data_IF_211839648783
#
_entry.id   IF_211839648783
#
_cell.length_a   1.000
_cell.length_b   1.000
_cell.length_c   1.000
_cell.angle_alpha   90.00
_cell.angle_beta   90.00
_cell.angle_gamma   90.00
#
_symmetry.space_group_name_H-M   'P 1'
#
loop_
_entity.id
_entity.type
_entity.pdbx_description
1 polymer ?
#
# COMPACT_ATOMS: atom_id res chain seq x y z
N UNK A 1 92.10 -13.99 46.36
CA UNK A 1 89.88 -13.90 46.58
C UNK A 1 89.73 -13.22 45.42
N UNK A 2 88.87 -13.87 44.31
CA UNK A 2 87.70 -13.40 43.90
C UNK A 2 88.23 -12.96 42.55
N UNK A 3 87.76 -12.38 41.68
CA UNK A 3 86.87 -13.30 40.60
C UNK A 3 86.56 -12.21 39.52
N UNK A 4 86.62 -12.62 38.13
CA UNK A 4 86.69 -12.04 37.20
C UNK A 4 85.13 -11.95 36.06
N UNK A 5 84.51 -10.58 36.07
CA UNK A 5 84.04 -10.65 34.99
C UNK A 5 84.32 -9.75 33.40
N UNK A 6 83.92 -10.49 32.19
CA UNK A 6 84.20 -9.94 31.10
C UNK A 6 83.12 -8.80 30.54
N UNK A 7 83.24 -8.15 29.73
CA UNK A 7 82.38 -7.06 28.63
C UNK A 7 82.18 -7.61 27.60
N UNK A 8 80.79 -8.11 27.58
CA UNK A 8 80.54 -8.41 26.25
C UNK A 8 79.84 -7.41 25.71
N UNK A 9 79.88 -7.32 24.21
CA UNK A 9 79.43 -5.96 23.27
C UNK A 9 78.11 -6.20 22.66
N UNK A 10 76.92 -5.59 22.76
CA UNK A 10 76.12 -5.95 22.70
C UNK A 10 75.16 -5.28 21.00
N UNK A 11 75.09 -5.96 19.68
CA UNK A 11 74.61 -6.00 18.76
C UNK A 11 73.22 -5.37 19.07
N UNK A 12 72.43 -3.97 18.88
CA UNK A 12 71.14 -3.89 18.60
C UNK A 12 70.36 -4.51 17.43
N UNK A 13 68.91 -4.26 17.74
CA UNK A 13 68.25 -5.22 16.42
C UNK A 13 67.82 -3.63 15.46
N UNK A 14 67.89 -3.99 14.52
CA UNK A 14 67.24 -2.96 13.52
C UNK A 14 65.93 -3.57 13.53
N UNK A 15 64.81 -1.88 13.93
CA UNK A 15 63.57 -1.86 13.67
C UNK A 15 62.92 -2.09 12.38
N UNK A 16 62.71 -3.42 11.75
CA UNK A 16 61.45 -3.56 10.70
C UNK A 16 60.57 -2.55 10.87
N UNK A 17 60.10 -1.52 9.94
CA UNK A 17 58.93 -0.80 9.71
C UNK A 17 57.62 -1.50 9.41
N UNK A 18 56.44 -1.64 9.94
CA UNK A 18 55.86 -2.34 10.07
C UNK A 18 55.15 -1.57 8.53
N UNK A 19 55.19 -2.98 7.11
CA UNK A 19 54.23 -2.09 6.37
C UNK A 19 52.60 -2.08 6.48
N UNK A 20 52.81 -0.91 5.82
CA UNK A 20 50.99 0.02 5.59
C UNK A 20 50.21 -1.15 5.24
N UNK A 21 49.85 -1.88 6.58
CA UNK A 21 48.40 -2.80 5.69
C UNK A 21 47.58 -1.47 5.59
N UNK A 22 47.27 -1.58 3.83
CA UNK A 22 46.49 -1.03 3.36
C UNK A 22 45.01 -0.72 3.90
N UNK A 23 44.66 -0.08 4.29
CA UNK A 23 43.34 1.04 4.57
C UNK A 23 42.65 1.04 3.46
N UNK A 24 42.34 -0.29 3.09
CA UNK A 24 40.98 -0.35 2.15
C UNK A 24 39.57 0.69 2.77
N UNK A 25 39.82 1.51 1.84
CA UNK A 25 38.57 2.33 2.08
C UNK A 25 37.63 1.82 1.27
N UNK A 26 36.80 1.68 1.91
CA UNK A 26 35.02 2.29 1.33
C UNK A 26 34.41 3.11 2.37
N UNK A 27 34.76 4.22 2.75
CA UNK A 27 33.61 4.84 3.48
C UNK A 27 32.72 4.87 2.33
N UNK A 28 31.68 3.80 1.37
CA UNK A 28 30.78 4.49 1.16
C UNK A 28 29.49 4.83 1.84
N UNK A 29 29.48 6.52 1.08
CA UNK A 29 28.19 7.19 2.25
C UNK A 29 27.01 5.76 1.33
N UNK A 30 25.97 6.21 2.06
CA UNK A 30 24.64 5.54 1.08
C UNK A 30 24.32 6.52 0.09
N UNK A 31 23.28 5.85 -0.55
CA UNK A 31 22.85 6.90 -1.95
C UNK A 31 21.77 7.39 -1.29
N UNK A 32 22.19 8.48 -1.99
CA UNK A 32 20.92 10.00 -1.38
C UNK A 32 20.00 9.99 -2.73
N UNK A 33 19.17 10.41 -1.98
CA UNK A 33 17.37 10.84 -2.63
C UNK A 33 18.30 12.32 -3.31
N UNK A 34 17.53 12.20 -5.03
CA UNK A 34 17.58 13.22 -5.84
C UNK A 34 17.44 14.58 -4.84
N UNK A 35 18.34 15.35 -4.77
CA UNK A 35 18.05 17.08 -4.30
C UNK A 35 17.26 17.90 -5.63
N UNK A 36 17.00 17.22 -7.26
CA UNK A 36 16.03 17.97 -7.90
C UNK A 36 14.82 17.53 -7.52
N UNK A 37 14.36 16.21 -6.91
CA UNK A 37 12.92 16.57 -6.84
C UNK A 37 12.25 17.02 -5.98
N UNK A 38 11.63 17.75 -5.92
CA UNK A 38 11.09 18.66 -4.37
C UNK A 38 10.25 17.62 -3.57
N UNK A 39 10.80 18.14 -2.44
CA UNK A 39 9.98 17.25 -1.41
C UNK A 39 9.71 18.61 -0.40
N UNK A 40 8.59 18.59 0.27
CA UNK A 40 8.21 19.71 1.24
C UNK A 40 8.53 20.11 2.78
N UNK A 41 9.08 21.14 2.92
CA UNK A 41 9.79 21.61 3.37
C UNK A 41 11.61 20.46 4.22
N UNK A 42 11.62 19.88 4.82
CA UNK A 42 13.04 19.01 5.34
C UNK A 42 12.52 17.80 4.98
N UNK A 43 11.42 17.19 4.59
CA UNK A 43 11.17 15.91 4.12
C UNK A 43 11.99 14.87 3.61
N UNK A 44 12.77 15.49 2.40
CA UNK A 44 14.13 15.06 2.07
C UNK A 44 15.66 14.60 3.10
N UNK A 45 15.89 15.30 3.61
CA UNK A 45 16.57 15.45 4.68
C UNK A 45 15.88 14.46 5.91
N UNK A 46 15.16 14.45 6.44
CA UNK A 46 14.19 13.34 7.14
C UNK A 46 14.42 12.10 6.77
N UNK A 47 13.94 11.52 5.37
CA UNK A 47 13.89 10.13 4.73
C UNK A 47 15.26 9.64 4.56
N UNK A 48 16.29 10.60 4.46
CA UNK A 48 17.45 11.00 4.15
C UNK A 48 18.27 10.21 5.06
N UNK A 49 17.91 11.12 6.48
CA UNK A 49 18.64 10.48 7.76
C UNK A 49 18.31 8.50 8.06
N UNK A 50 17.04 8.41 7.63
CA UNK A 50 16.49 7.02 8.02
C UNK A 50 17.74 6.25 7.04
N UNK A 51 17.74 5.98 5.92
CA UNK A 51 18.77 5.75 4.86
C UNK A 51 20.11 5.35 5.33
N UNK A 52 20.41 6.85 5.78
CA UNK A 52 21.76 6.62 6.43
C UNK A 52 22.09 5.59 7.54
N UNK A 53 21.06 5.96 8.60
CA UNK A 53 21.54 5.33 9.85
C UNK A 53 21.18 3.97 9.63
N UNK A 54 19.75 3.53 8.63
CA UNK A 54 19.57 2.01 8.99
C UNK A 54 19.94 1.45 7.87
N UNK A 55 20.54 2.30 6.11
CA UNK A 55 20.76 1.36 5.44
C UNK A 55 22.01 0.16 5.45
N UNK A 56 21.95 -0.57 4.89
CA UNK A 56 23.79 -1.67 4.87
C UNK A 56 24.56 -1.52 3.97
N UNK A 57 24.45 0.00 3.57
CA UNK A 57 25.29 0.42 2.78
C UNK A 57 26.91 0.78 3.50
N UNK A 58 26.99 0.91 4.72
CA UNK A 58 28.11 1.03 5.45
C UNK A 58 28.82 -0.68 6.08
N UNK A 59 27.92 -1.66 5.85
CA UNK A 59 28.84 -2.83 5.62
C UNK A 59 28.13 -3.21 7.03
N UNK A 60 26.72 -2.89 7.84
CA UNK A 60 26.83 -3.67 8.71
C UNK A 60 25.65 -5.21 8.69
N UNK A 61 26.47 -6.16 9.52
CA UNK A 61 26.31 -7.79 9.15
C UNK A 61 24.80 -7.43 9.89
N UNK A 62 23.61 -7.65 9.54
CA UNK A 62 22.13 -7.92 10.09
C UNK A 62 21.25 -8.43 8.89
N UNK A 63 19.78 -8.27 10.23
CA UNK A 63 18.92 -8.49 9.15
C UNK A 63 18.60 -6.97 7.86
N UNK A 64 18.10 -7.16 6.59
CA UNK A 64 17.78 -6.06 6.26
C UNK A 64 16.74 -5.26 6.69
N UNK A 65 16.77 -3.90 6.76
CA UNK A 65 15.70 -3.48 7.29
C UNK A 65 14.33 -3.25 6.18
N UNK A 66 13.17 -3.12 6.38
CA UNK A 66 12.07 -3.42 5.23
C UNK A 66 11.79 -1.91 5.61
N UNK A 67 11.35 -1.67 4.15
CA UNK A 67 10.47 -0.62 4.07
C UNK A 67 9.22 -0.95 3.04
N UNK A 68 7.88 -0.35 3.61
CA UNK A 68 6.52 -1.17 3.14
C UNK A 68 6.18 0.11 2.63
N UNK A 69 4.97 0.01 1.47
CA UNK A 69 4.52 1.13 1.39
C UNK A 69 2.80 1.01 0.73
N UNK A 70 2.40 1.47 0.52
CA UNK A 70 0.75 1.60 -0.32
C UNK A 70 0.91 2.10 -1.52
N UNK A 71 0.36 1.30 -2.51
CA UNK A 71 0.23 1.57 -4.00
C UNK A 71 -0.20 3.12 -4.25
N UNK A 72 -1.93 3.02 -4.39
CA UNK A 72 -2.73 3.98 -4.87
C UNK A 72 -2.61 5.07 -4.26
N UNK A 73 -2.52 6.51 -5.05
CA UNK A 73 -2.13 7.64 -4.29
C UNK A 73 -0.96 8.03 -3.50
N UNK A 74 0.08 6.64 -3.14
CA UNK A 74 1.09 6.48 -2.45
C UNK A 74 2.15 7.03 -3.24
N UNK A 75 2.33 5.60 -4.25
CA UNK A 75 3.48 5.58 -5.12
C UNK A 75 3.17 6.29 -6.35
N UNK A 76 1.98 6.38 -7.02
CA UNK A 76 1.12 6.70 -7.84
C UNK A 76 -0.18 7.76 -7.51
N UNK A 77 0.05 9.00 -8.76
CA UNK A 77 -1.22 9.75 -8.53
C UNK A 77 -2.43 8.29 -9.16
N UNK A 78 -3.87 8.67 -8.61
CA UNK A 78 -4.90 7.83 -8.86
C UNK A 78 -4.71 6.20 -8.49
N UNK A 79 -5.77 6.00 -8.52
CA UNK A 79 -5.59 4.30 -8.33
C UNK A 79 -5.79 3.25 -9.47
N UNK A 80 -5.07 2.46 -9.33
CA UNK A 80 -4.72 1.37 -10.69
C UNK A 80 -5.74 0.60 -10.61
N UNK A 81 -6.06 0.32 -9.96
CA UNK A 81 -7.58 -0.92 -9.85
C UNK A 81 -8.33 -0.08 -10.43
N UNK A 82 -9.20 0.91 -10.30
CA UNK A 82 -9.89 1.42 -10.96
C UNK A 82 -9.52 1.78 -12.09
N UNK A 83 -8.64 2.55 -12.82
CA UNK A 83 -7.77 2.46 -14.13
C UNK A 83 -8.55 1.14 -14.75
N UNK A 84 -8.12 0.00 -14.29
CA UNK A 84 -7.94 -1.48 -14.89
C UNK A 84 -9.68 -1.60 -14.91
N UNK A 85 -10.62 -1.65 -13.44
CA UNK A 85 -11.90 -1.53 -13.82
C UNK A 85 -12.20 -0.91 -14.65
N UNK A 86 -12.18 0.52 -15.27
CA UNK A 86 -12.44 1.35 -15.86
C UNK A 86 -12.12 0.88 -17.26
N UNK A 87 -11.51 0.48 -17.45
CA UNK A 87 -10.75 0.04 -18.99
C UNK A 87 -11.45 -1.35 -19.24
N UNK A 88 -11.55 -2.37 -18.71
CA UNK A 88 -12.19 -3.28 -18.34
C UNK A 88 -13.95 -3.06 -18.47
N UNK A 89 -14.42 -2.19 -18.28
CA UNK A 89 -15.84 -2.23 -18.77
C UNK A 89 -15.89 -1.73 -20.26
N UNK A 90 -15.09 -0.33 -20.62
CA UNK A 90 -15.08 -0.38 -21.58
C UNK A 90 -14.40 -1.22 -22.91
N UNK A 91 -14.32 -3.13 -22.46
CA UNK A 91 -13.71 -3.50 -23.09
C UNK A 91 -14.79 -5.08 -23.21
N UNK A 92 -15.98 -4.88 -22.47
CA UNK A 92 -16.44 -5.91 -22.17
C UNK A 92 -15.89 -7.44 -21.44
N UNK A 93 -15.32 -6.80 -20.54
CA UNK A 93 -14.37 -8.12 -19.58
C UNK A 93 -14.97 -8.22 -18.10
N UNK A 94 -16.30 -7.29 -17.80
CA UNK A 94 -16.89 -7.82 -16.56
C UNK A 94 -18.03 -9.42 -16.98
N UNK A 95 -17.43 -10.40 -16.54
CA UNK A 95 -18.58 -11.76 -16.87
C UNK A 95 -19.70 -11.72 -16.24
N UNK A 96 -20.82 -12.06 -16.37
CA UNK A 96 -22.30 -12.13 -16.29
C UNK A 96 -22.07 -13.71 -15.16
N UNK A 97 -22.36 -13.14 -13.86
CA UNK A 97 -22.33 -14.06 -12.39
C UNK A 97 -23.72 -14.39 -13.05
N UNK A 98 -24.08 -16.06 -12.02
CA UNK A 98 -25.37 -16.45 -11.90
C UNK A 98 -26.49 -15.78 -11.13
N UNK A 99 -25.44 -15.28 -10.34
CA UNK A 99 -26.23 -14.38 -9.72
C UNK A 99 -25.76 -12.49 -8.86
N UNK A 100 -25.48 -11.80 -8.79
CA UNK A 100 -24.97 -11.19 -8.39
C UNK A 100 -24.33 -10.82 -6.72
N UNK A 101 -25.76 -11.76 -6.53
CA UNK A 101 -25.23 -11.36 -4.83
C UNK A 101 -24.71 -12.66 -4.42
N UNK A 102 -24.08 -13.46 -4.90
CA UNK A 102 -23.08 -14.75 -5.12
C UNK A 102 -21.34 -14.12 -5.26
N UNK A 103 -21.35 -12.69 -5.65
CA UNK A 103 -20.32 -12.11 -5.92
C UNK A 103 -20.04 -11.73 -4.49
N UNK A 104 -20.45 -11.02 -3.54
CA UNK A 104 -20.00 -10.75 -2.51
C UNK A 104 -21.47 -11.18 -1.83
N UNK A 105 -20.13 -11.99 -0.06
CA UNK A 105 -21.11 -11.89 0.65
C UNK A 105 -22.30 -10.60 1.55
N UNK A 106 -21.88 -9.66 1.63
CA UNK A 106 -22.52 -8.54 1.94
C UNK A 106 -23.53 -8.08 1.02
N UNK A 107 -23.66 -8.22 -0.23
CA UNK A 107 -24.48 -7.64 -1.27
C UNK A 107 -25.60 -7.74 -1.06
N UNK A 108 -26.52 -6.73 -1.08
CA UNK A 108 -28.06 -7.02 -0.60
C UNK A 108 -28.88 -7.54 -1.72
N UNK A 109 -29.81 -7.88 -1.46
CA UNK A 109 -31.05 -8.16 -2.24
C UNK A 109 -31.33 -7.02 -3.06
N UNK A 110 -31.32 -6.11 -2.57
CA UNK A 110 -31.83 -5.13 -3.50
C UNK A 110 -30.21 -4.49 -4.56
N UNK A 111 -29.47 -4.91 -4.39
CA UNK A 111 -28.25 -4.44 -4.91
C UNK A 111 -28.16 -5.50 -6.27
N UNK A 112 -28.90 -6.72 -6.07
CA UNK A 112 -28.47 -7.87 -6.40
C UNK A 112 -29.51 -7.96 -7.82
N UNK A 113 -30.78 -7.25 -7.15
CA UNK A 113 -31.79 -6.94 -8.13
C UNK A 113 -31.50 -5.58 -9.09
N UNK A 114 -30.73 -4.61 -8.58
CA UNK A 114 -30.43 -3.40 -9.18
C UNK A 114 -29.10 -3.66 -10.59
N UNK A 115 -28.47 -4.88 -10.11
CA UNK A 115 -27.20 -5.00 -10.96
C UNK A 115 -27.86 -6.28 -12.12
N UNK A 116 -28.81 -7.09 -12.01
CA UNK A 116 -29.45 -7.66 -12.56
C UNK A 116 -30.62 -7.09 -13.30
N UNK A 117 -30.92 -5.85 -13.43
CA UNK A 117 -32.19 -4.88 -14.01
C UNK A 117 -31.46 -4.21 -14.59
N UNK A 118 -30.27 -3.84 -14.49
CA UNK A 118 -29.43 -2.50 -15.32
C UNK A 118 -28.53 -3.76 -16.07
N UNK A 119 -27.84 -4.94 -15.83
CA UNK A 119 -27.19 -5.76 -16.91
C UNK A 119 -27.79 -6.80 -17.52
N UNK A 120 -29.17 -7.10 -17.15
CA UNK A 120 -30.05 -8.25 -17.97
C UNK A 120 -29.72 -9.10 -17.74
N UNK A 121 -30.56 -10.39 -18.74
CA UNK A 121 -30.28 -11.63 -18.02
C UNK A 121 -29.80 -12.69 -19.51
N UNK A 122 -29.85 -11.31 -20.81
CA UNK A 122 -30.14 -12.19 -21.82
C UNK A 122 -28.37 -12.61 -22.61
N UNK A 123 -27.63 -12.31 -21.60
CA UNK A 123 -25.95 -13.03 -21.98
C UNK A 123 -26.11 -14.29 -21.40
N UNK A 124 -25.46 -15.25 -21.35
CA UNK A 124 -24.87 -16.79 -20.91
C UNK A 124 -24.61 -16.43 -19.75
N UNK A 125 -24.58 -16.87 -18.72
CA UNK A 125 -23.55 -17.02 -17.20
C UNK A 125 -22.01 -17.47 -17.53
N UNK A 126 -21.21 -16.73 -17.22
CA UNK A 126 -20.02 -16.58 -17.33
C UNK A 126 -19.48 -16.16 -18.73
N UNK A 127 -20.43 -15.55 -19.87
CA UNK A 127 -20.26 -14.86 -20.89
C UNK A 127 -19.84 -13.19 -20.09
N UNK A 128 -19.22 -12.63 -21.35
CA UNK A 128 -18.94 -11.11 -21.49
C UNK A 128 -20.05 -10.51 -20.90
N UNK A 129 -19.98 -9.65 -20.17
CA UNK A 129 -21.62 -8.40 -20.14
C UNK A 129 -21.28 -7.27 -21.02
N UNK A 130 -22.13 -6.82 -22.37
CA UNK A 130 -22.00 -5.23 -23.04
C UNK A 130 -21.55 -3.88 -22.80
N UNK A 131 -20.72 -4.20 -21.29
CA UNK A 131 -20.71 -3.07 -20.77
C UNK A 131 -20.10 -1.77 -21.67
N UNK A 132 -19.18 -2.25 -22.57
CA UNK A 132 -19.07 -1.16 -23.42
C UNK A 132 -19.97 -0.07 -24.16
N UNK A 133 -21.48 -1.05 -24.38
CA UNK A 133 -22.47 -0.40 -24.98
C UNK A 133 -23.41 -0.36 -23.85
N UNK A 134 -24.08 -0.63 -22.88
CA UNK A 134 -24.80 -0.70 -22.15
C UNK A 134 -24.37 -0.16 -20.98
N UNK A 135 -24.56 1.39 -20.79
CA UNK A 135 -24.12 2.08 -20.02
C UNK A 135 -24.83 2.04 -18.52
N UNK A 136 -25.88 1.72 -18.18
CA UNK A 136 -26.80 0.72 -17.07
C UNK A 136 -26.54 0.18 -16.23
N UNK A 137 -25.56 -1.15 -17.13
CA UNK A 137 -24.83 -1.79 -16.30
C UNK A 137 -23.26 -1.62 -15.85
N UNK A 138 -22.89 -0.68 -17.12
CA UNK A 138 -21.34 0.39 -16.60
C UNK A 138 -21.61 0.93 -15.23
N UNK A 139 -22.80 1.89 -15.05
CA UNK A 139 -22.96 2.57 -14.01
C UNK A 139 -23.19 2.03 -13.12
N UNK A 140 -24.17 0.86 -12.46
CA UNK A 140 -24.20 0.28 -11.45
C UNK A 140 -23.43 -0.75 -11.02
N UNK A 141 -22.35 -1.04 -12.10
CA UNK A 141 -21.33 -1.58 -11.22
C UNK A 141 -20.32 -0.66 -10.89
N UNK A 142 -19.84 0.61 -11.66
CA UNK A 142 -19.21 1.86 -10.79
C UNK A 142 -20.06 2.37 -9.52
N UNK A 143 -20.87 2.08 -9.88
CA UNK A 143 -21.52 3.28 -8.25
C UNK A 143 -21.57 2.50 -7.20
N UNK A 144 -21.68 0.86 -7.22
CA UNK A 144 -21.43 0.13 -6.51
C UNK A 144 -19.86 0.08 -5.82
N UNK A 145 -19.15 -0.05 -6.88
CA UNK A 145 -17.24 0.05 -6.49
C UNK A 145 -17.15 1.29 -5.39
N UNK A 146 -18.05 2.42 -6.22
CA UNK A 146 -17.17 3.50 -6.04
C UNK A 146 -17.77 4.32 -4.84
N UNK A 147 -19.00 4.44 -4.74
CA UNK A 147 -19.65 5.31 -3.27
C UNK A 147 -20.48 3.67 -2.40
N UNK A 148 -20.62 2.37 -2.76
CA UNK A 148 -20.95 1.33 -2.13
C UNK A 148 -22.55 1.11 -2.08
N UNK A 149 -23.21 1.98 -3.45
CA UNK A 149 -24.58 2.17 -3.07
C UNK A 149 -24.89 1.86 -4.52
N UNK A 150 -26.49 1.67 -4.61
CA UNK A 150 -26.81 1.41 -6.09
C UNK A 150 -27.09 2.91 -6.86
N UNK A 151 -27.34 2.45 -8.39
CA UNK A 151 -27.97 3.89 -8.81
C UNK A 151 -28.97 4.94 -8.26
N UNK A 152 -29.77 4.16 -7.99
CA UNK A 152 -30.97 4.50 -6.72
C UNK A 152 -30.52 5.22 -5.55
N UNK A 153 -29.51 5.06 -4.87
CA UNK A 153 -29.11 5.23 -3.83
C UNK A 153 -29.24 4.57 -2.54
N UNK A 154 -29.46 2.77 -2.81
CA UNK A 154 -29.68 2.29 -1.78
C UNK A 154 -28.75 1.46 -1.40
N UNK A 155 -28.09 1.24 -0.44
CA UNK A 155 -26.83 0.93 0.44
C UNK A 155 -26.36 -0.48 -0.10
N UNK A 156 -25.26 -1.21 -1.20
CA UNK A 156 -25.51 -2.18 -2.21
C UNK A 156 -24.58 -2.94 -1.48
N UNK A 157 -24.16 -2.71 0.51
CA UNK A 157 -23.55 -4.03 0.98
C UNK A 157 -24.51 -3.94 2.45
N UNK A 158 -24.63 -4.93 3.22
CA UNK A 158 -25.29 -4.55 4.53
C UNK A 158 -25.00 -6.06 4.96
N UNK A 159 -25.38 -6.21 6.34
CA UNK A 159 -24.93 -7.10 7.47
C UNK A 159 -23.52 -6.55 8.36
N UNK A 160 -22.20 -7.23 8.89
CA UNK A 160 -21.68 -7.25 9.84
C UNK A 160 -20.17 -7.69 9.16
N UNK A 161 -19.26 -6.61 9.14
CA UNK A 161 -18.10 -6.59 9.56
C UNK A 161 -17.02 -5.95 10.09
N UNK A 162 -15.76 -6.36 10.51
CA UNK A 162 -14.96 -5.29 11.28
C UNK A 162 -14.40 -4.38 10.27
N UNK A 163 -14.67 -3.29 10.34
CA UNK A 163 -14.66 -2.10 9.70
C UNK A 163 -12.91 -1.78 9.82
N UNK A 164 -11.82 -2.15 10.65
CA UNK A 164 -10.72 -2.45 10.84
C UNK A 164 -9.58 -3.08 9.84
N UNK A 165 -10.54 -4.42 9.47
CA UNK A 165 -9.87 -5.38 8.77
C UNK A 165 -10.69 -5.75 6.75
N UNK A 166 -12.14 -5.03 6.91
CA UNK A 166 -12.66 -4.77 5.61
C UNK A 166 -13.21 -4.10 4.71
N UNK A 167 -13.79 -3.58 4.18
CA UNK A 167 -15.08 -2.71 3.57
C UNK A 167 -15.58 -3.49 2.78
N UNK A 168 -16.88 -3.82 2.58
CA UNK A 168 -17.14 -4.68 1.53
C UNK A 168 -17.04 -4.64 -0.19
N UNK A 169 -17.20 -3.37 -0.03
CA UNK A 169 -16.69 -2.59 -1.84
C UNK A 169 -15.21 -2.78 -2.40
N UNK A 170 -13.94 -2.58 -0.98
CA UNK A 170 -13.01 -3.03 -1.66
C UNK A 170 -12.85 -4.79 -1.57
N UNK A 171 -13.32 -5.35 -0.97
CA UNK A 171 -13.61 -6.99 -0.67
C UNK A 171 -13.77 -7.40 -2.15
N UNK A 172 -14.84 -6.78 -2.86
CA UNK A 172 -15.64 -7.46 -4.21
C UNK A 172 -15.09 -6.71 -5.53
N UNK A 173 -14.15 -5.70 -5.40
CA UNK A 173 -12.74 -5.37 -6.27
C UNK A 173 -12.46 -6.52 -7.08
N UNK A 174 -12.03 -7.95 -6.32
CA UNK A 174 -11.04 -8.79 -7.21
C UNK A 174 -12.16 -10.00 -7.77
N UNK A 175 -13.34 -10.13 -6.97
CA UNK A 175 -14.65 -10.77 -7.36
C UNK A 175 -15.36 -10.61 -8.44
N UNK A 176 -14.99 -8.81 -8.94
CA UNK A 176 -15.81 -8.71 -9.98
C UNK A 176 -15.02 -9.61 -11.57
N UNK A 177 -13.80 -9.81 -11.49
CA UNK A 177 -13.45 -10.67 -12.30
C UNK A 177 -12.93 -12.32 -12.00
N UNK A 178 -13.69 -12.54 -10.77
CA UNK A 178 -14.11 -13.80 -10.95
C UNK A 178 -14.98 -14.91 -12.36
N UNK A 179 -14.46 -15.58 -12.50
CA UNK A 179 -14.54 -16.71 -14.24
C UNK A 179 -13.11 -15.95 -14.75
N UNK A 180 -12.37 -15.12 -14.52
CA UNK A 180 -11.27 -14.71 -15.66
C UNK A 180 -9.79 -15.53 -14.58
N UNK A 181 -8.82 -15.70 -15.54
CA UNK A 181 -7.18 -16.14 -15.22
C UNK A 181 -6.30 -15.35 -14.90
N UNK A 182 -5.89 -15.44 -13.79
CA UNK A 182 -4.59 -14.50 -13.21
C UNK A 182 -3.94 -13.77 -14.57
N UNK A 183 -3.80 -14.90 -15.76
CA UNK A 183 -2.76 -14.24 -16.92
C UNK A 183 -3.29 -13.27 -17.31
N UNK A 184 -5.06 -13.40 -17.71
CA UNK A 184 -6.30 -12.92 -18.27
C UNK A 184 -6.40 -11.49 -17.66
N UNK A 185 -5.91 -11.31 -16.30
CA UNK A 185 -6.32 -9.84 -15.89
C UNK A 185 -5.13 -9.56 -15.77
N UNK A 186 -4.27 -9.91 -15.76
CA UNK A 186 -2.40 -9.19 -15.72
C UNK A 186 -2.79 -8.62 -17.01
N UNK A 187 -2.75 -9.19 -18.46
CA UNK A 187 -3.16 -8.85 -19.68
C UNK A 187 -4.20 -7.93 -19.74
N UNK A 188 -5.50 -7.75 -19.23
CA UNK A 188 -6.00 -6.54 -19.09
C UNK A 188 -5.38 -5.43 -18.32
N UNK A 189 -4.68 -5.32 -17.23
CA UNK A 189 -4.46 -4.53 -16.63
C UNK A 189 -2.89 -3.66 -17.49
N UNK A 190 -2.12 -4.76 -18.07
CA UNK A 190 -1.35 -4.29 -18.89
C UNK A 190 -2.07 -3.40 -19.62
N UNK A 191 -2.79 -3.67 -20.63
CA UNK A 191 -3.30 -2.59 -21.67
C UNK A 191 -4.01 -1.47 -20.86
N UNK A 192 -4.61 -1.20 -19.87
CA UNK A 192 -4.65 -0.32 -19.01
C UNK A 192 -3.98 0.56 -18.48
N UNK A 193 -3.00 0.02 -18.17
CA UNK A 193 -1.70 1.07 -18.01
C UNK A 193 -0.78 1.35 -18.60
N UNK A 194 -1.15 0.95 -20.12
CA UNK A 194 -0.25 1.67 -21.59
C UNK A 194 -0.96 2.91 -21.71
N UNK A 195 -2.64 2.85 -21.81
CA UNK A 195 -3.60 3.73 -21.78
C UNK A 195 -3.46 5.14 -20.65
N UNK A 196 -3.41 4.22 -19.49
CA UNK A 196 -3.28 5.14 -18.38
C UNK A 196 -2.00 6.61 -18.12
N UNK A 197 -0.89 5.70 -18.51
CA UNK A 197 0.51 6.45 -18.97
C UNK A 197 0.97 7.17 -19.87
N UNK A 198 -0.12 6.82 -21.06
CA UNK A 198 -0.18 7.53 -22.24
C UNK A 198 -1.03 8.69 -22.22
N UNK A 199 -2.23 8.82 -21.37
CA UNK A 199 -2.89 9.99 -21.14
C UNK A 199 -2.32 10.71 -20.17
N UNK A 200 -2.21 12.63 -20.90
CA UNK A 200 -1.99 13.47 -19.89
C UNK A 200 -2.45 13.92 -18.54
N UNK A 201 -1.81 14.19 -17.69
CA UNK A 201 -1.95 14.68 -16.33
C UNK A 201 -3.41 15.56 -16.27
N UNK A 202 -4.19 14.96 -15.89
CA UNK A 202 -5.62 15.73 -15.55
C UNK A 202 -6.64 15.39 -16.58
N UNK A 203 -6.32 13.94 -17.47
CA UNK A 203 -7.43 13.53 -18.39
C UNK A 203 -8.20 13.01 -17.71
N UNK A 204 -9.37 13.04 -18.10
CA UNK A 204 -10.91 12.35 -17.84
C UNK A 204 -11.00 11.34 -18.96
N UNK A 205 -11.98 10.59 -18.85
CA UNK A 205 -13.11 9.82 -19.45
C UNK A 205 -13.89 9.22 -18.89
N UNK A 206 -15.14 9.40 -20.37
CA UNK A 206 -16.05 8.95 -19.29
C UNK A 206 -16.64 7.28 -19.94
N UNK A 207 -17.09 6.35 -18.62
CA UNK A 207 -17.59 4.85 -18.35
C UNK A 207 -18.98 4.73 -18.23
N UNK A 208 -19.79 4.46 -19.11
CA UNK A 208 -21.19 4.48 -18.68
C UNK A 208 -21.42 6.33 -19.07
N UNK A 209 -21.99 6.55 -17.28
CA UNK A 209 -21.90 8.12 -17.49
C UNK A 209 -21.26 8.65 -15.97
N UNK A 210 -20.66 8.15 -16.14
CA UNK A 210 -19.35 8.35 -15.20
C UNK A 210 -18.68 8.76 -15.77
N UNK A 211 -17.96 10.14 -14.65
CA UNK A 211 -16.64 10.80 -15.37
C UNK A 211 -15.61 10.18 -14.46
N UNK A 212 -14.60 9.44 -14.67
CA UNK A 212 -13.00 9.20 -14.32
C UNK A 212 -12.58 9.71 -15.02
N UNK A 213 -10.80 9.61 -13.54
CA UNK A 213 -9.72 9.81 -13.94
C UNK A 213 -8.99 9.20 -15.14
N UNK A 214 -9.02 9.65 -16.24
CA UNK A 214 -8.50 8.56 -17.68
C UNK A 214 -6.54 8.12 -17.42
N UNK A 215 -5.98 8.56 -16.12
CA UNK A 215 -4.78 8.83 -16.20
C UNK A 215 -3.84 8.53 -14.91
N UNK A 216 -3.06 7.55 -14.52
CA UNK A 216 -2.52 7.24 -13.64
C UNK A 216 -0.95 7.50 -14.28
N UNK A 217 0.03 8.35 -12.61
CA UNK A 217 1.11 8.56 -12.87
C UNK A 217 1.76 8.50 -11.85
N UNK A 218 3.14 7.88 -11.99
CA UNK A 218 4.14 7.50 -10.92
C UNK A 218 4.91 9.01 -10.17
N UNK A 219 5.02 9.00 -9.10
CA UNK A 219 5.39 9.82 -8.18
C UNK A 219 7.14 10.24 -8.40
N UNK A 220 7.73 11.06 -9.29
CA UNK A 220 8.69 10.89 -9.56
C UNK A 220 9.94 10.63 -8.20
N UNK A 221 9.32 11.67 -7.13
CA UNK A 221 10.05 11.29 -5.51
C UNK A 221 10.05 10.06 -5.00
N UNK A 222 8.76 9.07 -4.85
CA UNK A 222 8.38 7.78 -4.48
C UNK A 222 9.60 6.84 -5.53
N UNK A 223 9.56 7.15 -6.93
CA UNK A 223 10.80 6.37 -7.79
C UNK A 223 11.43 6.51 -6.65
N UNK A 224 12.30 7.59 -6.87
CA UNK A 224 13.16 7.79 -6.26
C UNK A 224 13.96 7.50 -5.02
N UNK A 225 12.67 7.32 -4.41
CA UNK A 225 12.62 6.91 -2.57
C UNK A 225 12.94 5.40 -2.74
N UNK A 226 11.93 4.50 -3.72
CA UNK A 226 12.11 3.19 -3.82
C UNK A 226 13.32 2.81 -4.62
N UNK A 227 14.71 3.20 -5.18
CA UNK A 227 15.61 2.79 -5.40
C UNK A 227 16.25 3.10 -4.62
N UNK A 228 16.20 4.41 -4.36
CA UNK A 228 17.32 4.81 -2.61
C UNK A 228 17.63 3.64 -2.08
N UNK A 229 16.46 3.19 -1.03
CA UNK A 229 16.22 2.60 -0.65
C UNK A 229 17.01 0.99 -1.03
N UNK A 230 16.04 0.06 -2.33
CA UNK A 230 16.83 -0.50 -2.78
C UNK A 230 18.07 -0.75 -2.81
N UNK A 231 18.89 0.27 -3.18
CA UNK A 231 20.14 0.46 -3.02
C UNK A 231 21.01 0.66 -2.28
N UNK A 232 20.42 1.14 -0.92
CA UNK A 232 20.84 1.20 0.16
C UNK A 232 20.62 0.03 0.91
N UNK A 233 20.24 -1.11 0.34
CA UNK A 233 20.01 -2.42 0.92
C UNK A 233 18.54 -2.73 2.24
N UNK A 234 17.71 -1.90 1.57
CA UNK A 234 16.42 -2.27 2.34
C UNK A 234 15.27 -3.00 1.17
N UNK A 235 14.87 -4.03 2.11
CA UNK A 235 14.46 -4.83 1.73
C UNK A 235 12.77 -4.06 0.80
N UNK A 236 12.31 -4.16 0.04
CA UNK A 236 11.23 -2.85 -0.18
C UNK A 236 9.81 -4.17 -0.82
N UNK A 237 8.79 -3.49 -0.35
CA UNK A 237 7.45 -4.08 -0.31
C UNK A 237 6.31 -2.94 -0.96
N UNK A 238 5.50 -3.75 -1.50
CA UNK A 238 4.08 -3.10 -1.52
C UNK A 238 3.41 -3.79 -1.18
N UNK A 239 1.92 -2.71 -0.10
CA UNK A 239 0.71 -3.72 0.37
C UNK A 239 0.10 -2.72 0.23
N UNK A 240 -1.10 -3.26 -0.69
CA UNK A 240 -2.13 -2.20 -1.08
C UNK A 240 -3.60 -2.98 -1.05
N UNK A 241 -4.49 -2.26 -0.79
CA UNK A 241 -6.14 -2.64 -0.87
C UNK A 241 -6.86 -2.93 -2.31
N UNK A 242 -5.51 -2.93 -2.84
CA UNK A 242 -6.04 -3.63 -4.33
C UNK A 242 -6.28 -4.84 -5.13
N UNK A 243 -6.26 -5.06 -6.17
CA UNK A 243 -6.18 -6.25 -6.67
C UNK A 243 -4.94 -7.16 -6.85
N UNK A 244 -4.59 -8.20 -6.09
CA UNK A 244 -2.72 -8.49 -6.53
C UNK A 244 -2.64 -8.13 -7.63
N UNK A 245 -3.23 -9.49 -8.61
CA UNK A 245 -2.97 -9.26 -10.13
C UNK A 245 -2.48 -7.81 -10.95
N UNK A 246 -3.33 -6.70 -10.28
CA UNK A 246 -3.44 -5.38 -11.06
C UNK A 246 -1.78 -4.98 -10.28
N UNK A 247 -1.76 -5.17 -9.31
CA UNK A 247 -1.13 -4.20 -8.32
C UNK A 247 0.45 -4.77 -8.77
N UNK A 248 0.77 -5.77 -8.94
CA UNK A 248 1.88 -6.38 -9.36
C UNK A 248 2.44 -6.32 -10.79
N UNK A 249 1.62 -5.79 -11.74
CA UNK A 249 1.62 -5.57 -13.44
C UNK A 249 2.11 -3.87 -12.85
N UNK A 250 1.87 -3.50 -11.91
CA UNK A 250 1.91 -2.14 -11.88
C UNK A 250 3.15 -1.66 -10.69
N UNK A 251 3.58 -2.68 -10.01
CA UNK A 251 4.42 -2.40 -9.07
C UNK A 251 5.49 -2.85 -9.93
N UNK A 252 6.06 -3.50 -11.01
CA UNK A 252 7.11 -3.92 -12.00
C UNK A 252 7.67 -2.58 -12.23
N UNK A 253 6.91 -1.69 -12.44
CA UNK A 253 7.41 -0.58 -13.28
C UNK A 253 8.49 0.42 -12.13
N UNK A 254 8.64 -0.03 -10.80
CA UNK A 254 9.43 0.78 -9.81
C UNK A 254 10.28 -0.31 -9.68
N UNK A 255 10.40 -1.31 -10.21
CA UNK A 255 11.81 -2.58 -9.83
C UNK A 255 11.26 -3.62 -8.42
N UNK A 256 10.24 -3.33 -8.52
CA UNK A 256 9.46 -4.40 -7.31
C UNK A 256 8.51 -5.55 -7.85
N UNK A 257 9.21 -7.31 -7.46
CA UNK A 257 8.48 -7.74 -7.97
C UNK A 257 7.01 -8.70 -7.43
N UNK A 258 6.64 -9.60 -7.95
CA UNK A 258 5.67 -10.36 -7.45
C UNK A 258 5.94 -11.00 -5.80
N UNK A 259 6.63 -11.26 -5.64
CA UNK A 259 7.26 -11.71 -4.74
C UNK A 259 7.13 -10.81 -3.02
N UNK A 260 7.47 -9.20 -3.52
CA UNK A 260 7.74 -8.28 -3.04
C UNK A 260 6.41 -7.38 -2.89
N UNK A 261 5.36 -8.18 -3.54
CA UNK A 261 3.48 -7.37 -3.96
C UNK A 261 3.02 -7.96 -2.85
N UNK A 262 2.04 -7.58 -2.18
CA UNK A 262 1.08 -8.09 -1.73
C UNK A 262 -0.36 -7.06 -1.48
N UNK A 263 -1.15 -7.63 -2.10
CA UNK A 263 -2.48 -6.62 -1.80
C UNK A 263 -3.56 -8.44 -1.68
N UNK A 264 -4.92 -7.71 -2.03
CA UNK A 264 -6.06 -8.29 -2.05
C UNK A 264 -5.50 -10.22 -2.98
N UNK A 265 -5.57 -11.17 -2.76
CA UNK A 265 -5.58 -12.40 -3.27
C UNK A 265 -6.55 -13.34 -3.06
N UNK A 266 -7.08 -13.77 -3.97
CA UNK A 266 -7.64 -14.69 -4.47
C UNK A 266 -7.87 -15.81 -4.74
N UNK A 267 -8.66 -16.66 -3.78
CA UNK A 267 -8.47 -18.17 -4.12
C UNK A 267 -9.07 -18.33 -5.44
N UNK A 268 -7.80 -19.12 -6.07
CA UNK A 268 -8.17 -19.97 -7.49
C UNK A 268 -8.74 -20.97 -7.26
N UNK A 269 -9.37 -21.50 -8.22
CA UNK A 269 -10.05 -23.05 -8.95
C UNK A 269 -9.38 -23.40 -9.62
N UNK A 270 -9.57 -24.96 -9.82
CA UNK A 270 -8.48 -26.27 -10.65
C UNK A 270 -8.09 -25.24 -12.28
N UNK A 271 -8.81 -24.70 -12.60
CA UNK A 271 -8.59 -23.92 -14.02
C UNK A 271 -7.86 -22.87 -13.71
N UNK A 272 -6.85 -22.51 -12.69
CA UNK A 272 -6.52 -21.25 -12.13
C UNK A 272 -7.55 -20.11 -12.31
N UNK A 273 -8.71 -20.06 -12.21
CA UNK A 273 -9.84 -19.02 -12.71
C UNK A 273 -9.79 -18.22 -11.32
N UNK A 274 -9.98 -16.87 -11.33
CA UNK A 274 -10.07 -16.17 -9.75
C UNK A 274 -11.84 -16.82 -9.50
N UNK A 275 -11.78 -16.68 -8.07
CA UNK A 275 -13.25 -16.60 -7.67
C UNK A 275 -13.40 -16.04 -6.53
N UNK A 276 -14.89 -15.66 -5.79
CA UNK A 276 -15.04 -14.91 -5.19
C UNK A 276 -14.96 -15.47 -3.49
N UNK A 277 -13.94 -16.24 -3.75
CA UNK A 277 -12.89 -16.05 -2.18
C UNK A 277 -11.84 -15.38 -2.61
N UNK A 278 -11.44 -15.20 -1.13
CA UNK A 278 -10.27 -14.42 -0.70
C UNK A 278 -9.23 -15.24 -0.17
N UNK A 279 -7.88 -15.23 0.34
CA UNK A 279 -7.19 -15.98 1.49
C UNK A 279 -6.75 -14.69 2.13
N UNK A 280 -7.06 -15.18 3.39
CA UNK A 280 -7.17 -14.37 4.76
C UNK A 280 -6.23 -14.38 5.35
N UNK A 281 -5.35 -13.19 6.25
CA UNK A 281 -4.42 -13.55 6.86
C UNK A 281 -4.51 -13.85 8.21
N UNK A 282 -3.19 -14.22 9.26
CA UNK A 282 -3.47 -14.51 10.54
C UNK A 282 -4.00 -15.65 10.63
N UNK A 283 -3.71 -16.75 10.28
CA UNK A 283 -4.46 -18.29 9.91
C UNK A 283 -6.09 -17.86 9.86
N UNK A 284 -6.88 -16.60 9.44
CA UNK A 284 -8.41 -16.84 9.19
C UNK A 284 -8.32 -17.60 8.01
N UNK A 285 -7.50 -18.56 7.05
CA UNK A 285 -7.97 -19.16 6.33
C UNK A 285 -8.14 -18.61 5.12
N UNK A 286 -9.22 -18.87 3.79
CA UNK A 286 -9.89 -18.90 2.87
C UNK A 286 -11.51 -17.95 3.29
N UNK A 287 -11.86 -16.89 2.72
CA UNK A 287 -12.66 -15.59 3.26
C UNK A 287 -13.55 -15.83 2.72
N UNK A 288 -14.89 -15.06 2.52
CA UNK A 288 -15.23 -14.10 1.45
C UNK A 288 -15.19 -12.71 1.50
N UNK A 289 -13.60 -12.16 2.03
CA UNK A 289 -13.80 -11.18 1.74
C UNK A 289 -13.51 -10.02 3.52
N UNK A 290 -13.64 -10.98 4.16
CA UNK A 290 -13.26 -10.30 5.94
C UNK A 290 -11.97 -9.87 5.99
N UNK A 291 -10.71 -10.02 5.94
CA UNK A 291 -9.55 -10.01 6.07
C UNK A 291 -8.84 -10.01 4.64
N UNK A 292 -9.04 -8.51 3.98
CA UNK A 292 -8.10 -7.89 3.27
C UNK A 292 -6.99 -7.53 4.05
N UNK A 293 -6.08 -6.93 2.95
CA UNK A 293 -4.79 -6.09 3.35
C UNK A 293 -5.51 -4.09 3.55
N UNK A 294 -6.11 -4.02 4.59
CA UNK A 294 -6.74 -2.67 5.16
C UNK A 294 -7.09 -2.70 6.39
N UNK A 295 -6.21 -1.01 6.46
CA UNK A 295 -6.17 -0.75 7.83
C UNK A 295 -5.10 -1.98 8.79
N UNK A 296 -5.80 -2.58 9.93
CA UNK A 296 -5.34 -3.25 10.91
C UNK A 296 -4.77 -4.77 9.73
N UNK A 297 -5.71 -5.00 8.80
CA UNK A 297 -5.15 -6.68 7.74
C UNK A 297 -3.79 -6.08 7.20
N UNK A 298 -3.53 -4.55 6.45
CA UNK A 298 -2.10 -4.65 6.15
C UNK A 298 -0.97 -5.03 7.30
N UNK A 299 -1.35 -4.45 8.54
CA UNK A 299 -0.03 -4.58 9.48
C UNK A 299 -0.19 -6.57 9.46
N UNK A 300 -1.42 -7.02 9.40
CA UNK A 300 -1.60 -8.44 9.57
C UNK A 300 -0.35 -9.21 8.14
N UNK A 301 -1.25 -8.96 7.07
CA UNK A 301 -0.23 -9.44 6.03
C UNK A 301 1.62 -9.17 6.03
N UNK A 302 1.57 -7.46 6.28
CA UNK A 302 3.00 -7.36 6.63
C UNK A 302 3.91 -8.53 7.54
N UNK A 303 2.94 -8.82 8.78
CA UNK A 303 3.57 -9.84 9.78
C UNK A 303 4.06 -11.39 9.10
N UNK A 304 2.93 -11.61 8.50
CA UNK A 304 2.60 -12.79 8.19
C UNK A 304 3.64 -13.24 7.02
N UNK A 305 3.84 -12.54 5.76
CA UNK A 305 4.62 -12.30 4.42
C UNK A 305 5.69 -12.38 4.26
N UNK A 306 6.18 -10.75 5.38
CA UNK A 306 7.63 -10.13 5.70
C UNK A 306 8.31 -10.86 6.45
N UNK A 307 7.46 -11.20 7.56
CA UNK A 307 7.97 -11.29 9.14
C UNK A 307 7.59 -13.14 9.15
N UNK A 308 7.11 -13.62 8.45
CA UNK A 308 6.91 -15.44 8.82
C UNK A 308 6.18 -15.21 10.10
N UNK A 309 5.31 -14.27 10.43
CA UNK A 309 4.72 -14.26 11.70
C UNK A 309 3.22 -15.10 11.40
N UNK A 310 2.77 -16.18 11.73
CA UNK A 310 1.79 -17.39 11.78
C UNK A 310 0.99 -17.14 12.54
N UNK A 311 -0.34 -17.51 11.97
CA UNK A 311 -1.38 -17.24 13.35
C UNK A 311 -2.26 -15.76 14.10
N UNK A 312 -2.98 -16.13 15.25
CA UNK A 312 -3.44 -14.74 15.62
C UNK A 312 -2.55 -13.54 15.86
N UNK A 313 -1.15 -13.82 15.99
CA UNK A 313 0.18 -13.03 16.66
C UNK A 313 0.10 -12.36 15.36
N UNK A 314 -0.05 -12.54 13.66
CA UNK A 314 0.13 -11.85 12.84
C UNK A 314 -0.42 -10.55 13.13
N UNK A 315 -1.99 -10.16 13.63
CA UNK A 315 -2.54 -9.46 13.54
C UNK A 315 -2.13 -7.98 15.02
N UNK A 316 -1.33 -8.70 15.44
CA UNK A 316 -0.60 -7.47 16.52
C UNK A 316 0.22 -6.68 16.11
N UNK A 317 0.66 -5.86 16.66
CA UNK A 317 1.96 -4.61 16.87
C UNK A 317 3.26 -5.83 17.43
N UNK A 318 4.08 -5.51 16.72
CA UNK A 318 5.29 -6.46 16.90
C UNK A 318 6.46 -5.91 17.79
N UNK A 319 6.90 -6.04 18.30
CA UNK A 319 8.46 -5.90 18.70
C UNK A 319 9.09 -4.89 17.64
N UNK A 320 9.72 -3.82 17.98
CA UNK A 320 10.72 -3.20 17.15
C UNK A 320 11.35 -3.46 16.15
N UNK A 321 12.12 -5.02 16.22
CA UNK A 321 12.88 -5.77 15.36
C UNK A 321 12.29 -6.45 14.27
N UNK A 322 10.98 -6.96 14.75
CA UNK A 322 9.97 -7.28 13.92
C UNK A 322 9.15 -6.70 13.06
N UNK A 323 9.42 -4.87 13.05
CA UNK A 323 8.66 -3.84 12.24
C UNK A 323 8.75 -3.54 10.94
N UNK A 324 8.31 -2.96 10.15
CA UNK A 324 9.17 -2.19 9.18
C UNK A 324 9.75 -0.96 9.72
N UNK A 325 11.23 -0.50 8.96
CA UNK A 325 11.88 0.65 9.37
C UNK A 325 11.35 1.63 8.70
N UNK A 326 10.34 1.74 7.34
CA UNK A 326 9.76 3.17 6.61
C UNK A 326 8.63 2.55 6.35
N UNK A 327 7.39 3.33 6.76
CA UNK A 327 6.07 2.69 5.79
C UNK A 327 5.63 4.49 5.27
N UNK A 328 4.53 3.90 4.29
CA UNK A 328 4.25 5.11 3.10
C UNK A 328 2.93 4.91 3.11
N UNK A 329 2.25 6.06 3.31
CA UNK A 329 0.67 5.57 2.84
C UNK A 329 0.04 7.13 2.15
N UNK A 330 -1.30 6.86 2.56
CA UNK A 330 -1.88 8.14 1.84
C UNK A 330 -2.99 8.42 2.47
N UNK A 331 -3.89 7.54 3.18
CA UNK A 331 -5.24 6.89 3.93
C UNK A 331 -5.62 6.68 5.51
N UNK A 332 -6.20 6.69 5.38
CA UNK A 332 -6.90 5.69 6.66
C UNK A 332 -6.71 4.37 6.87
N UNK A 333 -6.67 3.53 5.53
CA UNK A 333 -6.39 2.92 5.28
C UNK A 333 -4.89 2.12 5.11
N UNK A 334 -3.87 3.07 5.64
CA UNK A 334 -2.80 2.40 6.05
C UNK A 334 -2.05 2.87 7.28
N UNK A 335 -2.70 3.56 8.14
CA UNK A 335 -2.70 4.15 9.31
C UNK A 335 -1.88 3.16 10.35
N UNK A 336 -2.50 2.00 10.33
CA UNK A 336 -2.15 1.08 11.39
C UNK A 336 -0.29 0.57 10.74
N UNK A 337 -0.38 0.42 9.40
CA UNK A 337 1.16 -0.05 8.89
C UNK A 337 2.14 0.95 9.24
N UNK A 338 1.64 2.19 8.90
CA UNK A 338 2.46 3.68 8.71
C UNK A 338 2.96 3.60 10.41
N UNK A 339 2.11 3.75 11.66
CA UNK A 339 2.18 3.81 12.46
C UNK A 339 2.78 2.71 13.36
N UNK A 340 3.24 1.51 12.04
CA UNK A 340 3.94 0.98 12.94
C UNK A 340 5.23 0.90 12.59
N UNK A 341 6.14 1.73 11.37
CA UNK A 341 6.82 1.76 11.27
C UNK A 341 8.12 2.22 12.38
N UNK A 342 9.23 1.95 12.05
CA UNK A 342 10.82 2.43 13.46
C UNK A 342 11.33 3.63 12.89
N UNK A 343 11.67 4.25 12.09
CA UNK A 343 12.16 5.13 11.58
C UNK A 343 11.29 6.24 10.91
N UNK A 344 10.67 5.94 10.12
CA UNK A 344 9.74 7.16 9.58
C UNK A 344 8.39 6.84 9.27
N UNK A 345 7.48 7.18 9.22
CA UNK A 345 6.15 7.27 8.67
C UNK A 345 5.60 8.39 7.71
N UNK A 346 6.14 7.81 6.31
CA UNK A 346 5.69 8.63 5.69
C UNK A 346 4.21 8.80 5.19
N UNK A 347 3.66 10.27 5.11
CA UNK A 347 2.46 9.69 4.45
C UNK A 347 1.88 11.44 3.43
N UNK A 348 1.11 10.88 2.49
CA UNK A 348 0.69 11.93 1.16
C UNK A 348 -0.33 12.63 2.03
N UNK A 349 -0.89 13.73 2.21
CA UNK A 349 -1.74 14.53 2.64
C UNK A 349 -2.85 14.85 1.53
N UNK A 350 -3.93 13.66 1.81
CA UNK A 350 -4.97 13.38 1.09
C UNK A 350 -6.26 13.72 2.04
N UNK A 351 -5.93 15.13 2.79
CA UNK A 351 -7.17 14.94 3.92
C UNK A 351 -8.01 13.83 4.30
N UNK A 352 -7.24 12.81 4.96
CA UNK A 352 -8.03 11.46 5.35
C UNK A 352 -7.44 11.31 6.79
N UNK A 353 -8.95 11.10 7.70
CA UNK A 353 -9.14 12.02 9.38
C UNK A 353 -7.79 11.64 9.89
N UNK A 354 -7.98 9.71 10.27
CA UNK A 354 -7.05 9.29 11.14
C UNK A 354 -6.17 9.63 11.05
N UNK A 355 -5.28 9.12 9.87
CA UNK A 355 -3.65 8.93 9.30
C UNK A 355 -3.15 10.60 9.66
N UNK A 356 -3.77 11.60 9.09
CA UNK A 356 -3.52 13.31 9.54
C UNK A 356 -3.62 13.39 10.71
N UNK A 357 -4.64 12.87 11.63
CA UNK A 357 -4.64 12.85 13.04
C UNK A 357 -3.30 12.73 13.60
N UNK A 358 -3.05 11.17 13.23
CA UNK A 358 -1.85 11.10 13.64
C UNK A 358 -0.18 11.51 13.66
N UNK A 359 -0.58 12.14 12.22
CA UNK A 359 0.51 12.62 11.40
C UNK A 359 0.90 14.06 11.98
N UNK A 360 0.02 14.61 12.04
CA UNK A 360 -0.10 16.12 12.81
C UNK A 360 0.14 15.91 14.45
N UNK A 361 -0.44 15.43 14.92
CA UNK A 361 -0.28 14.76 16.43
C UNK A 361 1.72 14.26 17.01
N UNK A 362 2.20 13.78 15.88
CA UNK A 362 2.99 13.46 15.76
C UNK A 362 3.99 12.92 16.99
N UNK A 363 3.51 12.11 18.09
CA UNK A 363 4.02 12.13 19.14
C UNK A 363 5.52 11.22 19.57
N UNK A 364 6.17 10.54 18.40
CA UNK A 364 7.07 10.23 18.16
C UNK A 364 8.43 11.35 17.29
N UNK A 365 7.41 11.91 16.76
CA UNK A 365 8.50 12.62 16.24
C UNK A 365 9.23 12.23 14.68
N UNK A 366 8.07 11.41 14.22
CA UNK A 366 8.90 10.15 13.10
C UNK A 366 7.77 10.42 11.87
N UNK A 367 6.62 11.48 12.19
CA UNK A 367 5.86 11.02 11.03
C UNK A 367 6.12 12.43 10.17
N UNK A 368 6.32 12.53 9.09
CA UNK A 368 6.92 13.04 7.72
C UNK A 368 5.46 13.53 6.24
N UNK A 369 5.12 13.91 6.93
CA UNK A 369 3.98 14.92 5.71
C UNK A 369 4.33 15.38 4.73
N UNK A 370 3.92 14.78 3.33
CA UNK A 370 4.11 15.43 2.34
C UNK A 370 2.78 15.92 1.69
N UNK A 371 2.45 17.12 1.01
CA UNK A 371 1.64 16.97 0.12
C UNK A 371 1.48 15.68 -0.82
N UNK A 372 0.06 15.82 -1.99
CA UNK A 372 0.07 14.90 -3.14
C UNK A 372 1.32 15.93 -3.85
N UNK A 373 2.37 15.15 -4.65
CA UNK A 373 3.42 15.62 -5.57
C UNK A 373 2.32 16.19 -7.43
N UNK A 374 1.30 15.63 -6.95
CA UNK A 374 0.21 16.00 -8.42
C UNK A 374 -0.94 16.38 -8.17
N UNK A 375 -1.21 17.89 -8.13
CA UNK A 375 -2.37 17.75 -8.03
C UNK A 375 -3.08 17.64 -6.44
N UNK A 376 -1.93 18.43 -5.46
CA UNK A 376 -2.39 18.08 -4.09
C UNK A 376 -3.57 18.35 -3.75
N UNK A 377 -4.32 18.20 -2.98
CA UNK A 377 -5.58 19.14 -2.40
C UNK A 377 -5.32 20.05 -1.68
N UNK A 378 -6.36 20.76 -1.78
CA UNK A 378 -6.80 21.84 -1.07
C UNK A 378 -6.92 22.02 0.49
N UNK A 379 -5.97 23.44 0.82
CA UNK A 379 -5.79 23.14 2.39
C UNK A 379 -7.08 22.72 3.22
N UNK A 380 -7.30 21.94 3.72
CA UNK A 380 -8.33 21.67 4.65
C UNK A 380 -9.00 22.68 6.29
N UNK A 381 -10.31 23.54 5.78
CA UNK A 381 -10.38 24.65 6.16
C UNK A 381 -10.92 24.39 7.83
N UNK A 382 -11.54 22.87 8.16
CA UNK A 382 -11.90 22.67 9.21
C UNK A 382 -10.58 21.58 10.12
N UNK A 383 -10.93 21.37 11.34
CA UNK A 383 -10.05 20.74 11.62
C UNK A 383 -9.96 19.10 11.37
N UNK A 384 -9.09 18.40 11.49
CA UNK A 384 -9.27 17.22 11.50
C UNK A 384 -9.95 16.61 12.84
N UNK A 385 -11.08 15.60 13.35
CA UNK A 385 -11.86 15.69 14.50
C UNK A 385 -11.41 14.57 15.44
N UNK A 386 -10.04 14.57 15.37
CA UNK A 386 -9.29 13.87 16.03
C UNK A 386 -9.51 13.53 17.37
N UNK A 387 -10.38 14.12 18.45
CA UNK A 387 -10.49 14.42 19.61
C UNK A 387 -12.51 13.65 20.16
N UNK A 388 -12.50 13.32 18.46
CA UNK A 388 -14.29 12.56 18.48
C UNK A 388 -14.64 11.70 17.35
N UNK A 389 -13.60 12.15 16.34
CA UNK A 389 -14.96 11.30 15.33
C UNK A 389 -13.30 10.77 14.09
N UNK A 390 -12.27 10.39 14.41
CA UNK A 390 -11.41 10.53 13.33
C UNK A 390 -10.82 8.46 13.29
N UNK A 391 -11.25 8.09 14.66
CA UNK A 391 -10.60 6.63 14.60
C UNK A 391 -11.72 5.71 13.52
N UNK A 392 -11.23 4.73 12.79
CA UNK A 392 -12.21 3.81 12.40
C UNK A 392 -12.34 3.00 13.74
N UNK A 393 -13.53 2.97 13.96
CA UNK A 393 -13.69 1.76 15.39
C UNK A 393 -14.45 0.40 14.50
N UNK A 394 -13.75 -1.08 15.03
CA UNK A 394 -13.54 -2.19 14.99
C UNK A 394 -15.28 -2.20 14.16
N UNK A 395 -16.05 -1.84 15.14
CA UNK A 395 -17.96 -2.16 15.00
C UNK A 395 -18.42 -1.23 14.20
N UNK A 396 -17.80 0.05 13.84
CA UNK A 396 -18.36 0.31 12.67
C UNK A 396 -18.16 2.13 13.69
N UNK A 397 -18.89 2.73 12.69
CA UNK A 397 -18.76 4.25 13.00
C UNK A 397 -17.56 4.72 13.11
N UNK A 398 -17.14 6.26 13.97
CA UNK A 398 -16.27 6.62 14.39
C UNK A 398 -15.62 7.25 16.13
N UNK A 399 -14.66 7.12 16.33
CA UNK A 399 -14.14 7.38 17.32
C UNK A 399 -12.83 8.55 17.79
N UNK A 400 -12.79 9.02 18.88
CA UNK A 400 -11.82 9.57 19.43
C UNK A 400 -10.21 8.52 18.67
N UNK A 401 -8.79 9.68 17.78
CA UNK A 401 -7.79 8.90 18.11
C UNK A 401 -7.43 8.85 19.19
N UNK A 402 -6.63 7.80 20.15
CA UNK A 402 -5.77 7.30 21.26
C UNK A 402 -4.07 7.41 20.40
N UNK A 403 -3.34 8.24 21.70
CA UNK A 403 -2.01 7.61 21.29
C UNK A 403 -1.65 6.53 21.79
N UNK A 404 -0.56 5.96 22.18
CA UNK A 404 -0.22 4.76 23.01
C UNK A 404 -0.27 4.51 24.53
N UNK A 405 -0.22 5.84 25.47
CA UNK A 405 -0.54 5.97 26.62
C UNK A 405 -2.18 5.83 26.85
N UNK A 406 -2.57 6.01 26.04
CA UNK A 406 -4.20 6.09 25.83
C UNK A 406 -4.82 7.62 26.26
N UNK A 407 -4.27 8.38 25.90
CA UNK A 407 -4.32 10.05 25.79
C UNK A 407 -4.98 10.55 24.58
N UNK A 408 -6.24 11.13 24.49
CA UNK A 408 -7.06 11.79 22.72
C UNK A 408 -5.73 12.45 22.59
N UNK A 409 -6.17 12.49 21.25
CA UNK A 409 -5.14 13.51 20.45
C UNK A 409 -5.89 14.31 20.01
N UNK A 410 -5.82 15.91 20.27
CA UNK A 410 -6.65 17.13 20.26
C UNK A 410 -6.66 16.92 18.96
N UNK A 411 -7.94 17.50 18.78
CA UNK A 411 -7.88 18.61 16.69
C UNK A 411 -6.47 18.88 16.31
N UNK A 412 -6.32 18.38 15.18
CA UNK A 412 -5.69 18.88 14.34
C UNK A 412 -6.08 19.85 13.51
N UNK A 413 -5.28 21.00 12.81
CA UNK A 413 -5.18 21.91 11.39
C UNK A 413 -4.38 20.92 10.91
N UNK A 414 -4.82 21.49 9.83
CA UNK A 414 -3.84 21.09 8.09
C UNK A 414 -2.87 22.69 7.87
N UNK A 415 -1.19 21.94 7.97
CA UNK A 415 -0.77 22.34 7.89
C UNK A 415 0.37 22.34 6.72
N UNK A 416 0.38 21.05 6.19
CA UNK A 416 0.75 20.57 4.88
C UNK A 416 -0.10 20.15 3.42
N UNK A 417 0.04 21.20 3.15
CA UNK A 417 -0.69 21.06 2.17
C UNK A 417 -0.61 21.50 0.56
#
# INVERSE_FOLDING_TARGET
>A
MTAALAVAAAAGPVAASPAARGSAAPTARCPQLSDELPWYGDNRARLQRVIDERGSCHGRGGPRPVAAFDWDNTITKNDVTDATISWSLRHDKILRPARWKDTSKWLTDTADKALTEACGTDVAVGAPLPTSTDARCADEILQIREDGTTMSGEAAFAGEWNHRRTVPQYAWVPQLFAGHTVPELRAYTAAARTEALAAPVGATRTVGTHVLPAYVRYYEQQRDLVRTLQKAGFDVWIVSAGSEPVTEVWSRGIGIDRAHTVAIRSVLDRKGRITTRNEGCGGTGVTEGEAIPYIDGKRCWINQEIYGIKGRAAWNRQAPERRITLGGGDADTDVTFVGDATGAHLVLNRNKNEVMCRAYDNADGRWVVNPMFIEPLPRRTTAYPCATAAYTEPEGGFGPVRRGDGSVVPDQRDTVY
#
